data_IF_318201263217
#
_entry.id   IF_318201263217
#
_cell.length_a   1.000
_cell.length_b   1.000
_cell.length_c   1.000
_cell.angle_alpha   90.00
_cell.angle_beta   90.00
_cell.angle_gamma   90.00
#
_symmetry.space_group_name_H-M   'P 1'
#
loop_
_entity.id
_entity.type
_entity.pdbx_description
1 polymer ?
#
# COMPACT_ATOMS: atom_id res chain seq x y z
N UNK A 1 -11.72 17.90 7.17
CA UNK A 1 -11.65 18.20 5.58
C UNK A 1 -9.94 18.31 5.17
N UNK A 2 -10.15 19.60 4.98
CA UNK A 2 -8.38 20.35 4.63
C UNK A 2 -7.38 19.59 5.00
N UNK A 3 -7.48 19.19 6.49
CA UNK A 3 -5.91 18.46 7.37
C UNK A 3 -6.06 17.01 6.73
N UNK A 4 -7.02 16.31 6.55
CA UNK A 4 -6.71 14.66 5.46
C UNK A 4 -6.56 15.03 4.28
N UNK A 5 -6.92 15.69 3.79
CA UNK A 5 -6.25 15.80 2.03
C UNK A 5 -4.69 16.44 2.09
N UNK A 6 -4.58 16.95 3.08
CA UNK A 6 -2.89 17.92 3.40
C UNK A 6 -1.89 16.53 4.11
N UNK A 7 -2.71 15.59 4.18
CA UNK A 7 -1.68 14.14 5.12
C UNK A 7 -1.71 13.42 3.60
N UNK A 8 -2.71 13.63 2.58
CA UNK A 8 -2.49 12.69 1.51
C UNK A 8 -1.40 13.56 0.62
N UNK A 9 -1.24 14.97 0.19
CA UNK A 9 -0.44 15.75 -0.34
C UNK A 9 0.90 16.11 -0.05
N UNK A 10 1.61 16.01 1.39
CA UNK A 10 2.93 16.04 2.12
C UNK A 10 3.02 14.94 2.06
N UNK A 11 2.93 13.69 1.66
CA UNK A 11 4.13 12.89 0.94
C UNK A 11 4.68 12.34 0.23
N UNK A 12 4.38 13.27 -1.15
CA UNK A 12 4.52 13.02 -2.48
C UNK A 12 5.79 13.77 -3.05
N UNK A 13 6.22 14.60 -2.26
CA UNK A 13 7.32 15.68 -2.15
C UNK A 13 8.86 14.94 -2.80
N UNK A 14 9.24 13.26 -2.93
CA UNK A 14 9.98 13.24 -3.47
C UNK A 14 9.90 11.85 -4.05
N UNK A 15 10.55 11.88 -5.36
CA UNK A 15 10.32 11.13 -6.45
C UNK A 15 11.12 9.76 -5.49
N UNK A 16 10.63 8.42 -5.50
CA UNK A 16 10.95 7.74 -4.73
C UNK A 16 10.75 6.53 -6.01
N UNK A 17 11.53 5.09 -6.05
CA UNK A 17 11.55 4.30 -6.59
C UNK A 17 11.18 2.99 -6.19
N UNK A 18 10.58 1.82 -6.78
CA UNK A 18 10.34 0.59 -5.98
C UNK A 18 10.23 -0.64 -7.11
N UNK A 19 9.76 -1.88 -6.24
CA UNK A 19 10.01 -2.76 -7.08
C UNK A 19 8.93 -3.83 -6.40
N UNK A 20 8.07 -4.50 -7.10
CA UNK A 20 7.42 -5.98 -6.92
C UNK A 20 6.76 -7.01 -7.55
N UNK A 21 6.65 -6.66 -8.89
CA UNK A 21 6.64 -7.47 -10.05
C UNK A 21 7.71 -7.67 -10.96
N UNK A 22 8.62 -6.63 -10.94
CA UNK A 22 10.02 -7.46 -11.68
C UNK A 22 10.15 -8.89 -11.16
N UNK A 23 10.10 -9.95 -11.58
CA UNK A 23 10.60 -11.17 -11.72
C UNK A 23 11.63 -10.80 -11.40
N UNK A 24 11.92 -11.44 -9.12
CA UNK A 24 13.59 -11.28 -9.04
C UNK A 24 14.24 -12.64 -10.44
N UNK A 25 14.83 -11.80 -11.15
CA UNK A 25 15.69 -13.16 -11.78
C UNK A 25 16.51 -13.49 -10.85
N UNK A 26 16.48 -15.41 -11.01
CA UNK A 26 17.55 -15.85 -10.20
C UNK A 26 19.05 -15.76 -10.74
N UNK A 27 20.22 -15.52 -10.75
CA UNK A 27 21.33 -14.80 -11.16
C UNK A 27 22.12 -16.41 -10.43
N UNK A 28 23.18 -16.82 -11.74
CA UNK A 28 23.71 -17.70 -11.29
C UNK A 28 25.14 -17.02 -11.10
N UNK A 29 25.69 -16.26 -11.40
CA UNK A 29 26.74 -15.12 -11.31
C UNK A 29 26.80 -14.98 -9.99
N UNK A 30 27.82 -15.50 -9.39
CA UNK A 30 28.59 -14.89 -7.87
C UNK A 30 29.68 -13.84 -8.07
N UNK A 31 28.85 -12.95 -7.41
CA UNK A 31 29.85 -11.43 -7.62
C UNK A 31 30.07 -11.33 -5.74
N UNK A 32 31.46 -11.40 -5.66
CA UNK A 32 31.84 -10.70 -4.55
C UNK A 32 30.57 -9.72 -3.60
N UNK A 33 30.84 -8.99 -4.55
CA UNK A 33 30.21 -7.73 -4.12
C UNK A 33 28.81 -7.77 -4.95
N UNK A 34 28.26 -6.94 -4.48
CA UNK A 34 26.47 -6.68 -5.14
C UNK A 34 26.05 -5.55 -4.70
N UNK A 35 25.47 -4.01 -5.19
CA UNK A 35 24.63 -2.74 -5.07
C UNK A 35 23.59 -3.29 -5.64
N UNK A 36 21.99 -3.24 -5.01
CA UNK A 36 20.90 -3.22 -6.14
C UNK A 36 20.42 -2.54 -5.15
N UNK A 37 19.44 -1.52 -6.25
CA UNK A 37 18.72 -0.28 -5.83
C UNK A 37 17.32 -0.59 -6.48
N UNK A 38 16.57 -0.47 -6.00
CA UNK A 38 14.99 -0.98 -6.16
C UNK A 38 14.06 0.06 -5.48
N UNK A 39 12.65 0.24 -6.74
CA UNK A 39 11.90 1.30 -5.93
C UNK A 39 10.31 1.01 -6.51
N UNK A 40 9.29 1.03 -6.10
CA UNK A 40 8.08 0.71 -6.75
C UNK A 40 7.03 2.34 -6.11
N UNK A 41 6.00 2.21 -7.11
CA UNK A 41 5.13 2.84 -6.60
C UNK A 41 4.08 2.11 -7.47
N UNK A 42 3.10 1.81 -6.35
CA UNK A 42 1.88 1.11 -6.86
C UNK A 42 0.27 2.00 -6.19
N UNK A 43 -0.29 2.48 -6.78
CA UNK A 43 -1.42 3.50 -6.23
C UNK A 43 -2.96 3.26 -6.65
N UNK A 44 -3.93 1.87 -6.74
CA UNK A 44 -4.39 1.41 -7.49
C UNK A 44 -5.48 1.21 -6.51
N UNK A 45 -7.09 0.94 -6.98
CA UNK A 45 -8.30 1.18 -6.64
C UNK A 45 -9.16 0.11 -7.67
N UNK A 46 -10.45 -0.49 -6.62
CA UNK A 46 -11.11 -1.28 -7.10
C UNK A 46 -12.35 -0.59 -8.08
N UNK A 47 -12.51 0.91 -7.85
CA UNK A 47 -13.53 1.56 -8.13
C UNK A 47 -13.44 2.97 -8.89
N UNK A 48 -12.12 3.35 -8.00
CA UNK A 48 -11.59 4.94 -8.97
C UNK A 48 -11.13 5.09 -9.76
N UNK A 49 -11.22 6.01 -10.97
CA UNK A 49 -11.01 5.71 -12.35
C UNK A 49 -8.93 6.77 -12.12
N UNK A 50 -8.05 6.27 -12.86
CA UNK A 50 -6.91 6.95 -12.61
C UNK A 50 -6.95 8.26 -12.70
N UNK A 51 -7.56 8.85 -13.43
CA UNK A 51 -7.57 10.40 -13.50
C UNK A 51 -8.38 11.12 -12.26
N UNK A 52 -9.13 10.59 -11.54
CA UNK A 52 -9.42 10.77 -9.63
C UNK A 52 -8.25 10.98 -9.21
N UNK A 53 -7.84 9.35 -9.20
CA UNK A 53 -6.67 9.30 -8.64
C UNK A 53 -5.87 9.98 -8.44
N UNK A 54 -5.14 10.26 -9.73
CA UNK A 54 -4.12 11.26 -9.71
C UNK A 54 -4.48 12.78 -9.53
N UNK A 55 -6.02 13.13 -9.40
CA UNK A 55 -6.35 14.71 -8.39
C UNK A 55 -6.33 14.81 -7.50
N UNK A 56 -6.42 13.51 -6.69
CA UNK A 56 -5.80 13.00 -5.09
C UNK A 56 -4.18 13.39 -4.66
N UNK A 57 -3.21 12.80 -5.88
CA UNK A 57 -1.89 13.00 -5.93
C UNK A 57 -1.55 14.47 -6.42
N UNK A 58 -1.85 14.99 -7.27
CA UNK A 58 -1.37 16.25 -8.14
C UNK A 58 -2.13 17.74 -7.49
N UNK A 59 -3.63 17.31 -7.11
CA UNK A 59 -4.46 18.36 -6.66
C UNK A 59 -4.97 18.67 -7.91
N UNK A 60 -5.67 19.64 -7.68
CA UNK A 60 -7.16 20.07 -9.03
C UNK A 60 -8.53 20.13 -8.45
N UNK A 61 -9.01 20.27 -9.50
CA UNK A 61 -10.50 20.19 -9.73
C UNK A 61 -11.05 19.25 -9.67
N UNK A 62 -11.76 18.82 -9.50
CA UNK A 62 -12.93 16.82 -8.94
C UNK A 62 -13.98 17.57 -9.28
N UNK A 63 -14.06 17.27 -10.94
CA UNK A 63 -15.29 17.29 -11.64
C UNK A 63 -16.75 16.77 -11.28
N UNK A 64 -17.64 16.64 -11.39
CA UNK A 64 -19.02 16.17 -10.93
C UNK A 64 -19.05 15.00 -11.87
N UNK A 65 -18.62 14.96 -13.30
CA UNK A 65 -18.45 14.19 -14.29
C UNK A 65 -17.64 13.03 -14.07
N UNK A 66 -16.26 13.63 -12.86
CA UNK A 66 -15.16 12.09 -12.71
C UNK A 66 -16.29 11.73 -11.47
N UNK A 67 -16.30 12.29 -10.61
CA UNK A 67 -17.25 11.65 -9.41
C UNK A 67 -18.14 10.56 -9.65
N UNK A 68 -19.35 10.90 -10.70
CA UNK A 68 -20.31 10.36 -10.95
C UNK A 68 -19.38 9.05 -11.87
N UNK A 69 -18.83 9.51 -12.91
CA UNK A 69 -17.99 8.13 -13.15
C UNK A 69 -17.45 6.87 -12.50
N UNK A 70 -16.97 7.79 -11.42
CA UNK A 70 -16.46 6.78 -9.89
C UNK A 70 -17.36 5.96 -9.27
N UNK A 71 -18.50 6.89 -8.92
CA UNK A 71 -19.27 6.11 -8.42
C UNK A 71 -20.43 5.27 -8.97
N UNK A 72 -20.77 5.17 -9.83
CA UNK A 72 -21.06 4.37 -10.75
C UNK A 72 -20.05 2.81 -11.12
N UNK A 73 -19.09 3.16 -10.80
CA UNK A 73 -18.56 1.74 -10.97
C UNK A 73 -17.97 1.04 -9.49
N UNK A 74 -18.88 1.63 -8.51
CA UNK A 74 -18.34 1.16 -7.47
C UNK A 74 -19.62 0.18 -6.95
N UNK A 75 -19.23 -0.86 -6.10
CA UNK A 75 -19.90 -1.64 -5.37
C UNK A 75 -19.96 -1.24 -4.11
N UNK A 76 -20.91 -2.44 -3.59
CA UNK A 76 -21.37 -2.17 -1.85
C UNK A 76 -20.01 -1.77 -1.20
N UNK A 77 -18.75 -2.87 -1.27
CA UNK A 77 -17.46 -2.67 -0.96
C UNK A 77 -16.52 -2.00 -1.54
N UNK A 78 -15.54 -1.35 -1.47
CA UNK A 78 -14.35 -0.63 -2.42
C UNK A 78 -13.24 -0.58 -1.55
N UNK A 79 -11.67 -0.83 -2.77
CA UNK A 79 -11.00 -0.03 -1.86
C UNK A 79 -10.43 0.33 -2.70
N UNK A 80 -9.20 0.91 -2.16
CA UNK A 80 -7.66 1.85 -2.28
C UNK A 80 -6.57 1.04 -1.80
N UNK A 81 -5.54 0.98 -2.46
CA UNK A 81 -4.20 0.76 -1.92
C UNK A 81 -3.25 1.83 -2.19
N UNK A 82 -1.88 2.31 -2.16
CA UNK A 82 -1.11 2.95 -1.87
C UNK A 82 0.15 1.93 -1.23
N UNK A 83 1.57 2.06 -2.34
CA UNK A 83 2.34 1.47 -1.70
C UNK A 83 3.26 2.37 -2.36
N UNK A 84 4.38 2.90 -2.08
CA UNK A 84 5.48 3.30 -2.42
C UNK A 84 7.11 3.22 -1.57
N UNK A 85 7.89 2.44 -1.99
CA UNK A 85 9.02 2.26 -1.36
C UNK A 85 10.39 1.89 -2.18
N UNK A 86 11.37 2.17 -1.59
CA UNK A 86 12.25 2.45 -2.14
C UNK A 86 13.84 1.82 -1.08
N UNK A 87 14.35 1.16 -1.69
CA UNK A 87 15.20 -0.20 -1.19
C UNK A 87 16.67 0.02 -1.60
N UNK A 88 17.90 0.16 -1.13
CA UNK A 88 19.05 -0.14 -1.36
C UNK A 88 19.60 -1.28 -0.63
N UNK A 89 19.92 -2.83 -1.03
CA UNK A 89 20.82 -3.38 -0.71
C UNK A 89 22.34 -3.70 -1.11
N UNK A 90 23.06 -4.13 0.00
CA UNK A 90 24.69 -4.69 -0.47
C UNK A 90 24.66 -6.07 -0.14
N UNK A 91 25.04 -6.69 -0.89
CA UNK A 91 25.30 -7.80 -0.52
C UNK A 91 26.91 -8.00 -0.98
N UNK A 92 27.72 -9.06 0.02
CA UNK A 92 28.69 -8.97 0.01
C UNK A 92 28.96 -10.91 0.49
N UNK A 93 29.79 -11.44 -0.45
CA UNK A 93 29.69 -12.89 -0.09
C UNK A 93 31.49 -13.32 -0.15
N UNK A 94 32.30 -12.50 0.23
CA UNK A 94 33.68 -12.53 0.32
C UNK A 94 33.49 -12.69 2.14
N UNK A 95 32.64 -11.91 2.70
CA UNK A 95 32.45 -11.61 4.40
C UNK A 95 31.81 -13.10 4.72
N UNK A 96 32.14 -14.13 5.42
CA UNK A 96 31.78 -15.08 5.83
C UNK A 96 30.43 -14.96 6.94
N UNK A 97 29.50 -15.28 6.82
CA UNK A 97 28.55 -14.61 8.38
C UNK A 97 28.55 -15.80 8.72
N UNK A 98 28.75 -15.29 10.32
CA UNK A 98 28.96 -16.71 11.07
C UNK A 98 30.44 -17.69 11.24
N UNK A 99 31.15 -17.27 10.20
CA UNK A 99 32.32 -18.16 9.65
C UNK A 99 32.05 -19.29 8.99
N UNK A 100 30.83 -19.49 8.39
CA UNK A 100 30.20 -20.36 7.39
C UNK A 100 30.73 -19.74 5.93
N UNK A 101 31.48 -20.39 5.30
CA UNK A 101 31.74 -20.22 3.91
C UNK A 101 30.63 -20.37 3.14
N UNK A 102 29.37 -20.62 2.90
CA UNK A 102 28.36 -20.86 2.56
C UNK A 102 27.11 -19.82 2.71
N UNK A 103 27.81 -18.86 3.47
CA UNK A 103 26.54 -17.67 3.64
C UNK A 103 27.33 -16.07 3.67
N UNK A 104 27.42 -15.43 3.16
CA UNK A 104 27.43 -13.61 3.00
C UNK A 104 26.88 -12.91 3.95
N UNK A 105 27.05 -11.94 3.75
CA UNK A 105 26.71 -10.58 4.14
C UNK A 105 25.46 -10.37 3.80
N UNK A 106 24.56 -9.72 4.13
CA UNK A 106 23.45 -8.44 2.84
C UNK A 106 23.02 -7.39 4.31
N UNK A 107 22.92 -6.21 3.53
CA UNK A 107 22.90 -4.99 4.65
C UNK A 107 21.76 -4.01 3.67
N UNK A 108 20.28 -3.96 4.05
CA UNK A 108 19.70 -2.90 3.36
C UNK A 108 19.15 -1.94 4.16
N UNK A 109 19.01 -0.62 3.38
CA UNK A 109 18.59 0.42 4.37
C UNK A 109 17.40 0.91 2.96
N UNK A 110 16.10 1.05 3.45
CA UNK A 110 14.68 1.83 2.40
C UNK A 110 13.84 2.41 3.42
N UNK A 111 13.08 3.01 2.48
CA UNK A 111 11.96 4.05 3.03
C UNK A 111 10.70 3.11 2.21
N UNK A 112 9.63 2.72 3.06
CA UNK A 112 8.09 2.39 2.44
C UNK A 112 7.16 3.81 3.27
N UNK A 113 6.32 3.65 2.65
CA UNK A 113 4.72 4.38 2.47
C UNK A 113 3.71 3.37 2.16
N UNK A 114 3.23 2.58 2.80
CA UNK A 114 2.15 1.73 2.28
C UNK A 114 0.78 2.36 3.27
N UNK A 115 -0.70 1.99 2.43
CA UNK A 115 -1.61 1.56 3.20
C UNK A 115 -2.85 1.05 2.10
N UNK A 116 -4.35 1.39 2.73
CA UNK A 116 -5.34 0.55 2.46
C UNK A 116 -6.24 1.40 3.03
N UNK A 117 -7.15 1.23 2.39
CA UNK A 117 -8.68 1.65 2.81
C UNK A 117 -9.63 0.77 1.95
N UNK A 118 -10.92 0.45 2.86
CA UNK A 118 -11.68 -0.56 2.55
C UNK A 118 -12.89 0.87 2.81
N UNK A 119 -14.22 1.33 1.61
CA UNK A 119 -14.97 1.87 2.55
C UNK A 119 -16.14 1.38 1.23
N UNK A 120 -17.61 2.02 1.95
CA UNK A 120 -19.20 1.51 1.26
C UNK A 120 -18.84 2.38 -0.04
N UNK A 121 -19.94 1.95 -0.98
CA UNK A 121 -20.20 2.82 -2.07
C UNK A 121 -20.96 4.49 -1.45
N UNK A 122 -21.52 4.05 -0.79
CA UNK A 122 -22.45 5.53 0.34
C UNK A 122 -21.49 6.15 0.65
N UNK A 123 -20.37 5.63 1.72
CA UNK A 123 -19.19 6.60 2.09
C UNK A 123 -18.86 7.62 0.82
N UNK A 124 -18.11 7.11 -0.38
CA UNK A 124 -17.89 7.67 -1.59
C UNK A 124 -19.17 9.12 -2.10
N UNK A 125 -20.67 8.33 -2.17
CA UNK A 125 -21.50 9.30 -2.60
C UNK A 125 -21.71 10.34 -1.45
N UNK A 126 -21.70 10.23 -0.23
CA UNK A 126 -21.78 11.28 0.68
C UNK A 126 -20.34 12.22 0.52
N UNK A 127 -19.61 11.90 0.08
CA UNK A 127 -18.18 12.89 -0.25
C UNK A 127 -17.97 13.44 -1.21
N UNK A 128 -18.62 13.19 -2.26
CA UNK A 128 -18.20 13.51 -3.54
C UNK A 128 -19.81 14.44 -4.05
N UNK A 129 -20.69 14.13 -4.10
CA UNK A 129 -22.15 13.99 -4.35
C UNK A 129 -23.21 14.02 -3.39
N UNK A 130 -22.56 14.16 -2.38
CA UNK A 130 -23.45 14.72 -0.96
C UNK A 130 -24.78 13.81 -1.13
N UNK A 131 -25.63 14.46 -0.08
CA UNK A 131 -26.51 13.80 0.52
C UNK A 131 -28.04 13.80 -0.75
N UNK A 132 -28.21 14.24 -1.15
CA UNK A 132 -29.15 14.82 -1.98
C UNK A 132 -29.90 13.03 -2.75
N UNK A 133 -28.99 12.29 -2.74
CA UNK A 133 -29.08 10.88 -3.37
C UNK A 133 -29.92 10.55 -2.26
N UNK A 134 -29.76 10.37 -1.29
CA UNK A 134 -29.93 9.59 -0.02
C UNK A 134 -31.64 10.33 0.52
N UNK A 135 -32.14 11.27 0.19
CA UNK A 135 -33.38 11.32 0.26
C UNK A 135 -34.18 10.45 0.96
N UNK A 136 -35.18 10.26 2.13
CA UNK A 136 -35.52 9.37 2.30
C UNK A 136 -35.18 7.60 2.04
N UNK A 137 -33.89 7.58 2.18
CA UNK A 137 -32.87 6.37 2.25
C UNK A 137 -31.96 6.22 3.15
N UNK A 138 -31.21 5.57 3.91
CA UNK A 138 -30.22 5.39 4.25
C UNK A 138 -29.21 5.21 3.58
N UNK A 139 -27.98 5.89 3.90
CA UNK A 139 -26.58 5.50 3.72
C UNK A 139 -25.65 4.97 4.22
N UNK A 140 -25.16 3.85 3.94
CA UNK A 140 -24.16 3.19 5.33
C UNK A 140 -23.02 2.92 4.64
N UNK A 141 -22.16 3.35 6.05
CA UNK A 141 -20.45 3.79 6.40
C UNK A 141 -19.86 2.70 7.18
N UNK A 142 -20.76 1.52 7.17
CA UNK A 142 -20.31 0.42 7.82
C UNK A 142 -19.24 -0.76 7.12
N UNK A 143 -17.94 -0.79 7.69
CA UNK A 143 -17.39 -2.29 7.58
C UNK A 143 -15.83 -0.94 6.76
N UNK A 144 -15.99 0.07 6.87
CA UNK A 144 -15.42 1.33 6.34
C UNK A 144 -14.02 1.02 6.90
N UNK A 145 -12.74 0.52 6.18
CA UNK A 145 -11.64 0.32 7.87
C UNK A 145 -10.46 1.32 6.80
N UNK A 146 -9.38 1.65 7.36
CA UNK A 146 -8.06 2.12 6.40
C UNK A 146 -7.04 1.94 7.81
N UNK A 147 -5.69 2.17 6.56
CA UNK A 147 -4.63 2.32 7.73
C UNK A 147 -3.43 2.68 6.82
N UNK A 148 -2.64 3.35 7.10
CA UNK A 148 -1.51 3.78 6.41
C UNK A 148 -0.14 4.05 7.17
N UNK A 149 0.78 3.84 7.00
CA UNK A 149 2.25 3.52 7.53
C UNK A 149 3.17 4.65 6.73
N UNK A 150 4.03 5.20 7.47
CA UNK A 150 5.54 5.64 6.74
C UNK A 150 6.64 4.94 7.46
N UNK A 151 7.61 4.63 7.10
CA UNK A 151 8.80 4.17 8.13
C UNK A 151 9.99 3.84 7.10
N UNK A 152 11.05 3.70 7.92
CA UNK A 152 12.58 3.64 7.32
C UNK A 152 12.90 2.35 8.09
N UNK A 153 14.09 1.76 7.30
CA UNK A 153 14.54 0.24 7.57
C UNK A 153 15.79 0.02 7.44
N UNK A 154 16.54 -0.26 8.12
CA UNK A 154 17.57 -0.57 8.45
C UNK A 154 17.74 -2.47 8.67
N UNK A 155 18.66 -3.11 8.27
CA UNK A 155 18.48 -4.43 8.11
C UNK A 155 19.87 -5.00 7.86
N UNK A 156 20.20 -5.69 8.46
CA UNK A 156 21.39 -6.82 8.33
C UNK A 156 21.17 -8.48 8.00
N UNK A 157 21.68 -9.25 7.97
CA UNK A 157 21.22 -10.75 7.53
C UNK A 157 22.58 -11.37 7.05
N UNK A 158 22.12 -12.45 6.48
CA UNK A 158 23.14 -13.74 6.21
C UNK A 158 21.90 -13.97 4.32
N UNK A 159 23.04 -14.03 3.45
CA UNK A 159 22.39 -14.56 1.88
C UNK A 159 23.15 -15.77 1.74
N UNK A 160 22.61 -17.07 1.13
CA UNK A 160 23.16 -17.99 0.85
C UNK A 160 23.78 -17.70 -0.73
N UNK A 161 25.07 -18.11 -0.83
CA UNK A 161 25.63 -17.50 -2.07
C UNK A 161 25.15 -18.18 -3.14
N UNK A 162 25.34 -19.47 -3.25
CA UNK A 162 24.08 -20.28 -4.65
C UNK A 162 22.39 -19.94 -4.67
N UNK A 163 22.02 -20.10 -3.62
CA UNK A 163 20.45 -19.58 -4.02
C UNK A 163 20.13 -18.57 -3.95
N UNK A 164 21.30 -18.03 -3.87
CA UNK A 164 20.47 -16.46 -3.11
C UNK A 164 19.33 -15.85 -1.94
N UNK A 165 19.06 -16.97 -1.57
CA UNK A 165 18.32 -17.04 -0.53
C UNK A 165 19.12 -16.43 0.96
N UNK A 166 17.71 -15.70 1.49
CA UNK A 166 18.42 -14.63 2.74
C UNK A 166 17.48 -14.36 3.41
N UNK A 167 18.20 -14.25 5.01
CA UNK A 167 17.06 -13.85 6.31
C UNK A 167 17.78 -12.75 6.51
N UNK A 168 17.05 -11.72 7.04
CA UNK A 168 17.77 -10.25 7.74
C UNK A 168 16.74 -9.81 8.73
N UNK A 169 17.41 -9.25 9.57
CA UNK A 169 16.91 -8.68 10.72
C UNK A 169 16.92 -7.22 10.76
N UNK A 170 15.66 -6.80 10.67
CA UNK A 170 15.32 -5.21 10.47
C UNK A 170 14.90 -4.67 12.11
N UNK A 171 15.61 -3.24 11.82
CA UNK A 171 14.75 -1.96 12.51
C UNK A 171 14.38 -0.97 11.66
N UNK A 172 12.92 -0.45 12.32
CA UNK A 172 12.26 0.35 11.56
C UNK A 172 12.44 1.87 12.54
N UNK A 173 12.29 2.64 12.06
CA UNK A 173 12.17 4.18 12.23
C UNK A 173 10.66 4.67 11.77
N UNK A 174 9.81 4.70 12.44
CA UNK A 174 8.20 5.14 12.28
C UNK A 174 7.94 6.21 12.01
N UNK A 175 7.86 6.77 11.14
CA UNK A 175 7.48 8.52 10.66
C UNK A 175 6.27 8.51 11.04
N UNK A 176 5.33 7.87 10.27
CA UNK A 176 4.06 8.03 10.53
C UNK A 176 2.98 6.89 10.83
N UNK A 177 1.66 6.74 11.35
CA UNK A 177 1.09 5.72 11.78
C UNK A 177 -0.43 6.52 11.86
N UNK A 178 -1.89 5.79 11.15
CA UNK A 178 -2.96 6.52 11.09
C UNK A 178 -3.53 4.61 10.24
N UNK A 179 -4.79 4.53 11.32
CA UNK A 179 -5.85 3.68 11.41
C UNK A 179 -7.13 4.22 11.52
N UNK A 180 -8.11 3.93 10.74
CA UNK A 180 -9.73 4.25 11.33
C UNK A 180 -10.44 3.33 10.35
N UNK A 181 -11.29 2.69 11.60
CA UNK A 181 -12.22 1.86 11.54
C UNK A 181 -13.89 2.13 11.97
N UNK A 182 -14.80 2.09 10.96
CA UNK A 182 -16.64 2.53 11.23
C UNK A 182 -16.73 0.93 11.27
N UNK A 183 -17.19 0.27 12.15
CA UNK A 183 -17.77 -0.71 12.70
C UNK A 183 -19.23 -0.64 12.48
N UNK A 184 -20.18 0.30 13.00
CA UNK A 184 -21.66 0.83 12.36
C UNK A 184 -21.55 2.33 11.66
N UNK A 185 -21.89 2.46 10.74
CA UNK A 185 -22.14 4.02 10.11
C UNK A 185 -23.14 4.18 9.46
N UNK A 186 -24.33 4.71 10.33
CA UNK A 186 -25.49 4.84 9.17
C UNK A 186 -25.81 6.72 8.66
N UNK A 187 -26.13 7.27 7.98
CA UNK A 187 -26.91 8.09 8.17
C UNK A 187 -28.37 8.26 7.16
N UNK A 188 -29.50 8.93 7.97
CA UNK A 188 -30.80 8.82 7.25
C UNK A 188 -31.32 9.94 7.11
N UNK A 189 -31.35 10.28 5.73
CA UNK A 189 -32.39 11.72 6.04
C UNK A 189 -33.83 11.41 5.44
N UNK A 190 -34.51 12.26 5.95
CA UNK A 190 -36.22 12.05 5.58
C UNK A 190 -36.26 12.85 4.14
N UNK A 191 -37.31 12.10 3.31
CA UNK A 191 -37.82 12.69 2.28
C UNK A 191 -37.73 14.11 1.94
N UNK A 192 -38.21 14.91 2.97
CA UNK A 192 -38.41 16.12 3.10
C UNK A 192 -37.16 16.99 3.36
N UNK A 193 -35.92 16.26 3.48
CA UNK A 193 -34.90 16.47 4.58
C UNK A 193 -34.67 17.99 5.67
N UNK A 194 -36.02 17.40 6.98
CA UNK A 194 -36.47 18.27 7.71
C UNK A 194 -35.28 17.50 8.48
N UNK A 195 -35.69 16.15 8.27
CA UNK A 195 -34.55 15.98 9.79
C UNK A 195 -33.66 14.61 9.14
N UNK A 196 -32.63 14.67 10.05
CA UNK A 196 -31.14 13.68 9.57
C UNK A 196 -31.05 12.97 11.30
N UNK A 197 -30.17 11.69 10.57
CA UNK A 197 -30.32 11.03 11.59
C UNK A 197 -29.06 10.23 11.46
N UNK A 198 -27.95 10.40 12.14
CA UNK A 198 -26.46 9.76 12.13
C UNK A 198 -26.14 8.61 13.33
N UNK A 199 -26.10 7.67 13.01
CA UNK A 199 -24.98 6.42 13.87
C UNK A 199 -23.54 6.46 13.51
N UNK A 200 -23.03 5.95 14.29
CA UNK A 200 -21.80 5.46 14.27
C UNK A 200 -20.65 5.36 15.89
N UNK A 201 -20.32 4.03 15.06
CA UNK A 201 -19.76 3.09 16.25
C UNK A 201 -18.20 2.90 15.40
N UNK A 202 -17.09 3.38 15.47
CA UNK A 202 -15.98 3.52 14.98
C UNK A 202 -14.96 4.64 16.12
N UNK A 203 -13.88 4.26 14.69
CA UNK A 203 -12.60 5.44 15.35
C UNK A 203 -11.87 5.64 14.34
N UNK A 204 -10.77 6.57 14.58
CA UNK A 204 -9.96 6.69 14.02
C UNK A 204 -8.40 7.00 15.61
N UNK A 205 -7.52 6.07 14.91
CA UNK A 205 -5.81 6.40 15.67
C UNK A 205 -4.77 7.04 14.79
N UNK A 206 -4.07 7.99 15.28
CA UNK A 206 -3.10 9.12 14.21
C UNK A 206 -1.82 8.79 15.47
N UNK A 207 -0.88 8.73 15.20
CA UNK A 207 0.50 8.84 16.22
C UNK A 207 1.02 10.79 15.55
N UNK A 208 0.73 11.90 16.65
CA UNK A 208 0.62 12.57 17.04
C UNK A 208 2.18 13.53 17.49
N UNK A 209 2.08 14.50 17.79
CA UNK A 209 3.01 15.27 18.26
C UNK A 209 4.35 15.55 16.94
N UNK A 210 5.57 16.23 17.72
CA UNK A 210 6.17 17.04 16.83
C UNK A 210 7.48 16.44 15.74
N UNK A 211 7.77 14.90 17.05
CA UNK A 211 9.11 14.37 16.78
C UNK A 211 9.10 13.49 15.02
N UNK A 212 10.09 13.45 14.30
CA UNK A 212 10.37 12.71 13.39
C UNK A 212 9.67 11.54 13.37
N UNK A 213 10.41 10.74 14.36
CA UNK A 213 10.31 9.75 14.56
C UNK A 213 9.31 9.40 15.68
N UNK A 214 8.40 8.65 15.32
CA UNK A 214 6.85 8.21 16.39
C UNK A 214 7.00 7.30 16.47
N UNK A 215 7.97 6.40 16.62
CA UNK A 215 8.14 4.72 17.10
C UNK A 215 9.39 4.75 16.37
N UNK A 216 9.79 3.19 17.35
CA UNK A 216 10.60 2.04 16.93
C UNK A 216 9.98 0.81 16.59
N UNK A 217 10.71 0.04 15.90
CA UNK A 217 9.92 -1.18 15.52
C UNK A 217 11.59 -2.22 14.80
N UNK A 218 11.10 -3.51 15.48
CA UNK A 218 12.03 -4.75 14.99
C UNK A 218 10.90 -5.44 14.06
N UNK A 219 11.82 -6.66 12.80
CA UNK A 219 11.03 -7.76 12.54
C UNK A 219 12.16 -8.36 11.30
N UNK A 220 11.48 -8.99 10.55
CA UNK A 220 12.15 -9.72 9.98
C UNK A 220 11.97 -9.51 8.26
N UNK A 221 12.81 -9.89 7.51
CA UNK A 221 12.54 -10.01 6.08
C UNK A 221 13.06 -11.44 5.48
N UNK A 222 12.64 -12.49 5.04
CA UNK A 222 13.01 -14.09 4.36
C UNK A 222 12.92 -13.98 3.30
N UNK A 223 13.62 -14.35 2.13
CA UNK A 223 13.67 -13.98 0.86
C UNK A 223 14.35 -15.79 0.66
N UNK A 224 13.54 -16.81 0.67
CA UNK A 224 14.02 -18.72 0.25
C UNK A 224 13.76 -18.60 -0.68
N UNK A 225 14.60 -19.15 -1.85
CA UNK A 225 14.47 -19.57 -2.89
C UNK A 225 14.83 -21.22 -3.30
N UNK A 226 13.83 -22.25 -3.17
CA UNK A 226 14.20 -23.54 -3.42
C UNK A 226 13.98 -23.96 -4.99
N UNK A 227 15.54 -24.55 -5.20
CA UNK A 227 15.47 -25.10 -6.62
C UNK A 227 13.86 -26.02 -7.07
N UNK A 228 13.85 -26.28 -7.99
CA UNK A 228 12.59 -27.51 -8.48
C UNK A 228 13.13 -28.21 -9.69
N UNK A 229 13.71 -29.39 -9.93
CA UNK A 229 13.20 -29.62 -10.96
C UNK A 229 11.82 -29.74 -11.81
N UNK A 230 12.07 -29.10 -13.00
CA UNK A 230 10.71 -29.18 -13.46
C UNK A 230 10.33 -30.41 -14.97
N UNK A 231 11.41 -30.12 -15.56
CA UNK A 231 11.70 -31.52 -16.50
C UNK A 231 13.49 -31.83 -16.41
N UNK A 232 13.43 -32.90 -16.83
CA UNK A 232 14.92 -33.37 -16.30
C UNK A 232 16.20 -32.23 -16.84
N UNK A 233 16.97 -32.34 -16.38
CA UNK A 233 18.08 -31.19 -16.96
C UNK A 233 17.61 -29.71 -16.27
N UNK A 234 16.22 -29.49 -16.47
CA UNK A 234 16.24 -27.86 -16.37
C UNK A 234 15.35 -27.52 -15.01
N UNK A 235 16.12 -26.73 -14.13
CA UNK A 235 15.86 -26.32 -13.11
C UNK A 235 15.27 -24.90 -12.73
N UNK A 236 14.28 -24.59 -12.24
CA UNK A 236 13.58 -23.44 -11.96
C UNK A 236 13.66 -23.18 -10.10
N UNK A 237 13.07 -21.93 -9.57
CA UNK A 237 12.80 -21.64 -8.33
C UNK A 237 11.64 -21.44 -7.99
N UNK A 238 11.01 -21.97 -6.80
CA UNK A 238 9.78 -21.27 -5.99
C UNK A 238 10.77 -20.26 -5.36
N UNK A 239 10.22 -19.16 -4.62
CA UNK A 239 10.49 -18.24 -3.88
C UNK A 239 9.51 -18.28 -3.14
N UNK A 240 9.57 -18.03 -1.50
CA UNK A 240 8.97 -17.94 -0.46
C UNK A 240 9.51 -16.33 -0.03
N UNK A 241 8.70 -15.43 -0.43
CA UNK A 241 9.34 -14.05 0.26
C UNK A 241 7.83 -13.36 1.19
N UNK A 242 8.83 -12.84 2.37
CA UNK A 242 8.14 -12.30 3.59
C UNK A 242 9.17 -10.89 3.88
N UNK A 243 8.29 -9.96 3.64
CA UNK A 243 8.83 -8.36 3.98
C UNK A 243 8.18 -7.64 4.81
N UNK A 244 8.97 -7.41 6.00
CA UNK A 244 8.62 -6.28 7.02
C UNK A 244 7.49 -7.13 8.21
N UNK A 245 8.07 -8.56 8.44
CA UNK A 245 7.08 -9.36 9.40
C UNK A 245 7.43 -8.98 10.66
N UNK A 246 6.95 -8.22 11.35
CA UNK A 246 7.34 -7.62 12.43
C UNK A 246 6.46 -6.66 13.50
N UNK A 247 6.91 -6.29 14.54
CA UNK A 247 6.16 -4.67 15.29
C UNK A 247 6.91 -3.57 15.47
N UNK A 248 6.23 -2.95 16.21
CA UNK A 248 6.78 -1.13 15.85
C UNK A 248 5.97 -0.71 17.53
N UNK A 249 6.76 -0.38 18.30
CA UNK A 249 6.20 0.47 19.59
C UNK A 249 6.42 1.78 19.64
N UNK A 250 4.51 2.54 19.20
CA UNK A 250 4.86 3.73 19.29
C UNK A 250 4.85 4.72 20.30
N UNK A 251 6.15 5.49 20.01
CA UNK A 251 6.47 5.81 21.38
C UNK A 251 5.65 7.86 21.33
N UNK A 252 5.29 8.12 20.47
CA UNK A 252 5.16 9.49 20.54
C UNK A 252 3.36 9.12 20.77
N UNK A 253 3.00 9.91 21.51
CA UNK A 253 1.45 9.74 21.57
C UNK A 253 0.47 9.07 20.62
N UNK A 254 -0.27 8.13 20.36
CA UNK A 254 -1.55 8.03 19.28
C UNK A 254 -2.41 8.49 20.12
N UNK A 255 -2.85 9.52 19.16
CA UNK A 255 -4.55 10.17 19.83
C UNK A 255 -5.42 9.36 19.09
N UNK A 256 -6.43 8.07 19.86
CA UNK A 256 -7.33 7.41 19.52
C UNK A 256 -8.41 8.53 19.60
N UNK A 257 -9.61 8.35 18.67
CA UNK A 257 -10.92 9.06 18.59
C UNK A 257 -11.51 8.13 18.70
N UNK A 258 -12.29 8.15 19.30
CA UNK A 258 -13.79 7.16 18.98
C UNK A 258 -15.11 7.65 19.54
N UNK A 259 -15.80 7.61 18.72
CA UNK A 259 -17.77 7.59 18.77
C UNK A 259 -18.33 6.53 18.56
N UNK A 260 -19.36 6.54 19.81
CA UNK A 260 -20.30 5.56 20.07
C UNK A 260 -21.48 6.28 20.16
N UNK A 261 -22.46 6.76 18.95
CA UNK A 261 -23.52 7.97 19.24
C UNK A 261 -24.31 7.34 18.47
N UNK A 262 -26.00 8.05 18.48
CA UNK A 262 -26.40 8.01 17.52
C UNK A 262 -27.29 9.53 17.84
N UNK A 263 -27.32 10.15 16.56
CA UNK A 263 -27.69 11.94 17.02
C UNK A 263 -28.67 12.33 16.09
N UNK A 264 -29.74 12.57 16.15
CA UNK A 264 -30.87 13.23 15.41
C UNK A 264 -30.47 14.63 15.44
N UNK A 265 -30.84 15.26 14.25
CA UNK A 265 -31.04 16.50 13.70
C UNK A 265 -31.90 16.44 12.91
N UNK A 266 -32.96 17.68 13.96
CA UNK A 266 -34.56 18.08 13.34
C UNK A 266 -34.57 19.66 12.86
N UNK A 267 -33.52 20.35 11.97
CA UNK A 267 -33.23 21.41 11.83
C UNK A 267 -32.51 22.21 12.89
N UNK A 268 -32.20 23.51 12.92
CA UNK A 268 -32.27 24.70 13.41
C UNK A 268 -33.38 25.95 13.84
N UNK A 269 -33.59 25.88 15.00
CA UNK A 269 -34.10 26.71 15.89
C UNK A 269 -34.24 28.50 15.22
N UNK A 270 -34.97 29.04 15.53
CA UNK A 270 -34.55 30.53 15.21
C UNK A 270 -33.54 31.52 16.33
N UNK A 271 -33.60 30.73 17.63
CA UNK A 271 -32.90 30.74 18.82
C UNK A 271 -31.58 30.34 18.24
N UNK A 272 -31.51 28.96 18.07
CA UNK A 272 -30.09 28.58 17.32
C UNK A 272 -29.44 28.91 16.33
N UNK A 273 -29.75 29.92 15.37
CA UNK A 273 -29.76 30.85 14.24
C UNK A 273 -28.74 31.91 14.97
N UNK A 274 -30.16 32.67 15.47
CA UNK A 274 -29.71 34.32 16.00
C UNK A 274 -29.20 34.46 17.69
N UNK A 275 -29.67 33.51 18.20
CA UNK A 275 -29.59 33.53 19.83
C UNK A 275 -27.70 33.70 20.36
N UNK A 276 -27.94 34.03 21.27
CA UNK A 276 -26.45 34.14 22.11
C UNK A 276 -25.70 32.95 21.98
N UNK A 277 -26.08 31.85 21.90
CA UNK A 277 -25.58 30.71 21.29
C UNK A 277 -25.48 29.95 20.30
N UNK A 278 -26.07 30.90 19.14
CA UNK A 278 -25.94 30.33 17.47
C UNK A 278 -24.33 29.99 16.65
N UNK A 279 -25.00 28.50 16.51
CA UNK A 279 -23.67 28.30 15.38
C UNK A 279 -22.68 29.19 14.25
N UNK A 280 -23.54 30.51 14.19
CA UNK A 280 -22.52 31.63 13.59
C UNK A 280 -21.23 31.91 14.75
N UNK A 281 -21.86 31.77 16.31
CA UNK A 281 -20.78 32.37 16.96
C UNK A 281 -19.89 31.55 17.33
N UNK A 282 -19.60 30.23 16.55
CA UNK A 282 -18.29 29.57 16.88
C UNK A 282 -18.57 28.48 18.21
N UNK A 283 -19.96 28.38 18.67
CA UNK A 283 -19.81 27.94 20.14
C UNK A 283 -20.81 26.28 19.53
N UNK A 284 -20.46 26.13 18.14
CA UNK A 284 -21.20 24.53 17.86
C UNK A 284 -19.95 23.92 18.02
N UNK A 285 -19.54 22.81 18.82
CA UNK A 285 -18.64 21.93 18.06
C UNK A 285 -19.12 20.83 17.85
N UNK A 286 -19.04 19.78 16.56
CA UNK A 286 -19.07 18.88 15.73
C UNK A 286 -19.00 17.55 17.20
N UNK A 287 -17.77 17.44 17.47
CA UNK A 287 -16.98 16.56 18.71
C UNK A 287 -17.65 16.52 19.80
N UNK A 288 -18.33 17.82 20.07
CA UNK A 288 -19.01 17.49 21.39
C UNK A 288 -20.49 16.95 21.00
N UNK A 289 -20.93 16.85 20.10
CA UNK A 289 -22.97 16.60 19.67
C UNK A 289 -22.92 15.15 18.95
N UNK A 290 -21.03 14.73 18.85
CA UNK A 290 -20.86 13.33 18.52
C UNK A 290 -20.30 12.85 19.52
N UNK A 291 -20.40 13.24 21.05
CA UNK A 291 -19.57 12.85 21.97
C UNK A 291 -18.32 11.89 22.07
N UNK A 292 -17.53 12.14 21.03
CA UNK A 292 -16.46 11.69 20.63
C UNK A 292 -14.97 11.61 21.52
N UNK A 293 -14.91 10.40 22.19
CA UNK A 293 -13.36 10.74 23.24
C UNK A 293 -12.43 9.94 22.35
N UNK A 294 -11.35 11.13 23.31
CA UNK A 294 -10.13 11.16 22.92
C UNK A 294 -9.14 10.60 24.14
N UNK A 295 -8.45 9.38 23.69
CA UNK A 295 -7.41 8.97 24.31
C UNK A 295 -6.14 9.03 24.00
N UNK A 296 -5.25 9.31 24.63
CA UNK A 296 -3.71 9.11 24.44
C UNK A 296 -2.81 8.45 24.68
N UNK A 297 -1.60 7.58 23.86
CA UNK A 297 -1.09 6.55 24.77
C UNK A 297 0.00 6.13 23.45
N UNK A 298 0.89 5.64 23.86
CA UNK A 298 2.01 4.15 23.24
C UNK A 298 1.56 3.32 23.55
N UNK A 299 2.28 2.41 22.19
CA UNK A 299 1.67 0.77 22.12
C UNK A 299 2.48 0.53 21.37
N UNK A 300 2.71 -1.36 21.14
CA UNK A 300 2.54 -1.97 19.79
C UNK A 300 1.50 -1.83 18.87
N UNK A 301 2.55 -2.43 17.64
CA UNK A 301 1.32 -2.53 16.84
C UNK A 301 2.45 -3.41 15.83
N UNK A 302 1.35 -3.96 14.98
CA UNK A 302 2.24 -5.01 13.77
C UNK A 302 2.55 -4.01 12.40
N UNK A 303 3.44 -4.35 12.18
CA UNK A 303 3.98 -3.46 10.84
C UNK A 303 2.99 -4.20 9.28
N UNK A 304 2.96 -3.69 8.49
CA UNK A 304 2.49 -3.71 7.28
C UNK A 304 3.71 -5.06 6.58
N UNK A 305 3.03 -6.16 6.48
CA UNK A 305 3.65 -7.27 6.36
C UNK A 305 3.48 -7.59 5.04
N UNK A 306 4.60 -8.21 3.95
CA UNK A 306 3.80 -8.20 2.27
C UNK A 306 4.39 -10.08 2.59
N UNK A 307 3.93 -11.18 2.15
CA UNK A 307 3.77 -12.25 1.86
C UNK A 307 3.73 -13.04 0.29
N UNK A 308 4.77 -13.43 -0.38
CA UNK A 308 4.71 -14.32 -1.90
C UNK A 308 5.01 -15.51 -1.84
N UNK A 309 4.68 -16.05 -2.32
CA UNK A 309 4.85 -17.34 -2.85
C UNK A 309 4.63 -17.16 -4.39
N UNK A 310 5.39 -17.78 -5.25
CA UNK A 310 5.50 -18.25 -6.43
C UNK A 310 6.74 -18.52 -7.17
N UNK A 311 6.36 -19.20 -8.45
CA UNK A 311 7.47 -19.30 -9.40
C UNK A 311 8.27 -18.33 -9.91
N UNK A 312 9.91 -17.92 -9.98
CA UNK A 312 10.53 -16.98 -10.22
C UNK A 312 10.79 -17.37 -11.72
N UNK A 313 11.30 -16.21 -12.53
CA UNK A 313 12.65 -16.77 -13.71
C UNK A 313 13.50 -17.08 -13.14
N UNK A 314 14.40 -18.06 -14.04
CA UNK A 314 15.57 -18.23 -13.59
C UNK A 314 16.73 -18.10 -15.14
N UNK A 315 18.31 -17.63 -14.61
CA UNK A 315 19.04 -17.90 -15.50
C UNK A 315 19.38 -19.43 -16.26
N UNK A 316 19.08 -20.23 -14.83
CA UNK A 316 19.31 -21.99 -14.74
C UNK A 316 18.16 -22.59 -15.60
N UNK A 317 17.02 -21.94 -15.94
CA UNK A 317 15.63 -22.34 -16.85
C UNK A 317 16.04 -22.02 -18.62
N UNK A 318 17.09 -22.71 -18.90
CA UNK A 318 17.56 -22.76 -20.49
C UNK A 318 16.81 -22.85 -21.67
N UNK A 319 15.46 -21.32 -21.59
CA UNK A 319 14.72 -21.59 -22.37
C UNK A 319 14.26 -19.80 -22.77
N UNK A 320 14.20 -19.94 -24.18
CA UNK A 320 13.63 -18.33 -24.67
C UNK A 320 12.82 -17.71 -23.94
N UNK A 321 11.65 -18.43 -23.88
CA UNK A 321 10.32 -18.27 -22.91
C UNK A 321 10.06 -18.87 -21.57
N UNK A 322 10.29 -17.63 -20.57
CA UNK A 322 10.32 -18.44 -19.18
C UNK A 322 8.85 -18.12 -18.58
N UNK A 323 7.93 -18.80 -17.77
CA UNK A 323 6.51 -18.53 -17.36
C UNK A 323 6.59 -18.21 -15.65
N UNK A 324 6.40 -17.31 -15.05
CA UNK A 324 6.09 -17.03 -13.30
C UNK A 324 4.81 -17.00 -13.27
N UNK A 325 4.89 -17.18 -11.88
CA UNK A 325 3.20 -17.25 -11.50
C UNK A 325 3.11 -16.91 -9.40
N UNK A 326 2.19 -16.66 -9.03
CA UNK A 326 2.39 -17.16 -7.76
C UNK A 326 1.26 -16.10 -6.93
N UNK A 327 1.10 -16.14 -5.74
CA UNK A 327 0.59 -15.45 -5.11
C UNK A 327 1.01 -14.10 -4.33
N UNK A 328 0.32 -12.84 -3.71
CA UNK A 328 0.75 -12.02 -2.82
C UNK A 328 -0.21 -11.71 -1.74
N UNK A 329 -0.15 -11.40 -0.95
CA UNK A 329 -0.64 -11.06 0.76
C UNK A 329 -0.37 -10.35 1.47
N UNK A 330 -1.10 -9.77 1.69
CA UNK A 330 -0.92 -8.29 2.66
C UNK A 330 -1.43 -8.43 4.25
N UNK A 331 -1.14 -9.29 5.32
CA UNK A 331 -2.21 -9.84 6.23
C UNK A 331 -2.58 -8.57 7.29
N UNK A 332 -1.78 -7.31 6.86
CA UNK A 332 -2.02 -6.22 8.07
C UNK A 332 -3.01 -4.92 7.36
N UNK A 333 -3.10 -5.75 6.17
CA UNK A 333 -3.85 -4.16 5.27
C UNK A 333 -5.35 -4.93 4.49
N UNK A 334 -6.37 -4.02 4.76
CA UNK A 334 -7.65 -4.44 3.74
C UNK A 334 -7.51 -4.92 2.02
N UNK A 335 -6.47 -5.40 2.00
CA UNK A 335 -6.43 -6.38 0.49
C UNK A 335 -6.74 -7.28 0.29
N UNK A 336 -7.39 -8.53 -0.81
CA UNK A 336 -7.63 -9.28 -1.30
C UNK A 336 -6.11 -10.38 -1.32
N UNK A 337 -6.18 -11.10 -1.59
CA UNK A 337 -4.79 -12.25 -1.72
C UNK A 337 -5.10 -11.80 -3.47
N UNK A 338 -3.59 -11.54 -4.35
CA UNK A 338 -3.39 -11.28 -5.09
C UNK A 338 -3.12 -12.30 -5.77
N UNK A 339 -3.00 -12.92 -6.89
CA UNK A 339 -3.15 -14.18 -8.09
C UNK A 339 -2.11 -13.35 -9.03
N UNK A 340 -1.01 -13.40 -9.70
CA UNK A 340 -0.05 -13.24 -10.66
C UNK A 340 0.31 -13.90 -11.55
N UNK A 341 0.08 -14.11 -13.13
CA UNK A 341 1.01 -14.66 -13.68
C UNK A 341 1.65 -13.97 -15.04
N UNK A 342 2.85 -14.75 -15.53
CA UNK A 342 3.16 -14.01 -16.66
C UNK A 342 4.71 -15.13 -17.39
N UNK A 343 4.78 -13.88 -18.77
CA UNK A 343 5.79 -14.75 -19.14
C UNK A 343 7.01 -13.47 -19.29
N UNK A 344 8.32 -14.30 -19.62
CA UNK A 344 9.54 -13.35 -19.83
C UNK A 344 10.16 -14.02 -20.99
N UNK A 345 10.09 -13.15 -22.23
CA UNK A 345 10.99 -13.46 -23.11
C UNK A 345 12.58 -13.35 -23.38
N UNK A 346 13.82 -14.04 -23.11
CA UNK A 346 14.72 -12.80 -23.09
C UNK A 346 15.69 -13.49 -24.53
N UNK A 347 16.40 -12.11 -24.76
CA UNK A 347 16.86 -11.63 -26.10
C UNK A 347 18.17 -10.92 -26.57
N UNK A 348 19.21 -11.66 -26.42
CA UNK A 348 20.13 -11.50 -26.05
C UNK A 348 20.30 -10.59 -24.63
N UNK A 349 20.79 -9.77 -24.15
CA UNK A 349 20.81 -8.84 -23.02
C UNK A 349 19.76 -8.13 -22.61
N UNK A 350 18.51 -8.54 -23.97
CA UNK A 350 17.38 -7.62 -22.99
C UNK A 350 16.24 -8.90 -22.76
N UNK A 351 15.51 -8.59 -22.02
CA UNK A 351 13.93 -9.18 -21.61
C UNK A 351 13.16 -8.48 -21.69
N UNK A 352 12.01 -8.67 -21.91
CA UNK A 352 11.10 -8.41 -22.11
C UNK A 352 9.84 -9.20 -21.43
N UNK A 353 9.07 -8.79 -20.19
CA UNK A 353 7.52 -9.86 -19.50
C UNK A 353 6.88 -8.65 -19.55
N UNK A 354 5.75 -9.78 -19.56
CA UNK A 354 4.25 -9.23 -19.18
C UNK A 354 3.80 -9.92 -18.46
N UNK A 355 2.68 -9.88 -17.61
CA UNK A 355 2.20 -10.23 -16.52
C UNK A 355 0.64 -9.54 -16.01
N UNK A 356 -0.62 -10.98 -16.13
CA UNK A 356 -1.40 -10.56 -15.83
C UNK A 356 -2.10 -10.63 -14.09
N UNK A 357 -2.67 -9.79 -13.41
CA UNK A 357 -2.48 -9.76 -12.28
C UNK A 357 -4.42 -9.71 -11.96
N UNK A 358 -4.52 -10.27 -10.45
CA UNK A 358 -6.58 -10.06 -10.40
C UNK A 358 -6.25 -10.24 -8.55
N UNK A 359 -6.92 -8.98 -8.16
CA UNK A 359 -6.75 -8.91 -6.63
C UNK A 359 -5.80 -7.79 -5.82
N UNK A 360 -5.86 -7.74 -4.47
CA UNK A 360 -4.70 -6.66 -4.13
C UNK A 360 -5.52 -5.89 -3.90
N UNK A 361 -5.53 -4.63 -4.02
CA UNK A 361 -6.49 -3.37 -3.56
C UNK A 361 -7.10 -2.95 -5.18
N UNK A 362 -7.32 -3.68 -6.12
CA UNK A 362 -8.02 -3.48 -6.91
C UNK A 362 -8.45 -5.01 -7.77
N UNK A 363 -8.91 -4.84 -9.03
CA UNK A 363 -9.46 -6.12 -9.54
C UNK A 363 -8.97 -6.72 -11.28
N UNK A 364 -8.82 -6.69 -11.93
CA UNK A 364 -7.96 -7.06 -13.28
C UNK A 364 -7.00 -6.24 -13.41
N UNK A 365 -5.23 -6.49 -13.86
CA UNK A 365 -4.17 -5.82 -14.33
C UNK A 365 -3.66 -6.39 -15.30
N UNK A 366 -3.04 -5.66 -16.33
CA UNK A 366 -1.93 -6.52 -17.11
C UNK A 366 -0.62 -5.47 -16.89
N UNK A 367 0.43 -5.62 -16.98
CA UNK A 367 1.49 -5.28 -16.27
C UNK A 367 2.33 -5.63 -17.77
N UNK A 368 3.64 -4.97 -17.78
CA UNK A 368 4.82 -4.86 -18.52
C UNK A 368 6.00 -4.38 -17.99
N UNK A 369 7.19 -5.08 -18.40
CA UNK A 369 8.63 -4.59 -18.10
C UNK A 369 9.59 -5.02 -18.80
N UNK A 370 11.32 -4.42 -18.77
CA UNK A 370 11.89 -4.33 -19.53
C UNK A 370 13.13 -4.55 -18.45
N UNK A 371 13.83 -5.65 -18.96
CA UNK A 371 15.53 -5.75 -18.16
C UNK A 371 16.54 -5.69 -19.63
N UNK A 372 17.40 -4.82 -18.83
CA UNK A 372 18.66 -4.60 -19.46
C UNK A 372 19.74 -5.52 -19.03
N UNK A 373 20.09 -6.63 -19.11
CA UNK A 373 21.19 -7.46 -18.52
C UNK A 373 23.00 -7.19 -19.09
N UNK A 374 23.54 -6.82 -18.60
CA UNK A 374 24.84 -6.63 -18.76
C UNK A 374 25.91 -7.23 -17.67
N UNK A 375 26.78 -7.75 -18.18
CA UNK A 375 27.91 -8.29 -17.65
C UNK A 375 28.04 -7.74 -15.90
N UNK A 376 28.30 -6.43 -16.00
CA UNK A 376 27.98 -6.07 -14.62
C UNK A 376 27.20 -5.31 -14.02
N UNK A 377 26.22 -4.97 -15.13
CA UNK A 377 25.06 -4.61 -13.80
C UNK A 377 23.46 -4.91 -14.86
N UNK A 378 22.74 -4.77 -14.26
CA UNK A 378 21.14 -4.99 -14.98
C UNK A 378 20.52 -3.65 -14.38
N UNK A 379 19.72 -3.43 -15.09
CA UNK A 379 18.79 -2.53 -15.43
C UNK A 379 17.78 -3.04 -15.98
N UNK A 380 16.21 -2.68 -14.81
CA UNK A 380 15.19 -3.24 -15.39
C UNK A 380 14.27 -2.13 -14.79
N UNK A 381 12.70 -1.67 -15.32
CA UNK A 381 11.77 -1.10 -15.77
C UNK A 381 10.39 -1.44 -15.77
N UNK A 382 9.47 -1.14 -15.56
CA UNK A 382 7.69 -1.73 -15.44
C UNK A 382 7.19 -0.97 -15.02
N UNK A 383 5.82 -1.71 -15.42
CA UNK A 383 4.53 -1.04 -15.46
C UNK A 383 3.53 -2.37 -14.35
N UNK A 384 2.88 -2.06 -13.55
CA UNK A 384 2.16 -3.37 -13.03
C UNK A 384 0.75 -3.22 -13.44
N UNK A 385 0.43 -2.20 -14.16
CA UNK A 385 -0.96 -1.54 -14.74
C UNK A 385 -0.64 -0.78 -15.87
N UNK A 386 -0.21 -1.27 -16.85
CA UNK A 386 0.03 -0.22 -18.22
C UNK A 386 -1.38 0.50 -18.89
N UNK A 387 -2.91 -0.45 -18.41
CA UNK A 387 -3.95 0.64 -18.47
C UNK A 387 -3.98 1.70 -17.86
N UNK A 388 -3.85 1.71 -16.60
CA UNK A 388 -4.10 2.40 -15.46
C UNK A 388 -3.01 3.52 -15.47
N UNK A 389 -1.96 3.37 -16.12
CA UNK A 389 -1.14 4.56 -16.27
C UNK A 389 -1.35 5.26 -17.44
N UNK A 390 -1.60 4.18 -18.61
CA UNK A 390 -1.76 4.99 -19.78
C UNK A 390 -3.38 5.36 -20.37
N UNK A 391 -3.84 5.47 -19.39
CA UNK A 391 -5.73 5.41 -19.57
C UNK A 391 -6.13 6.27 -18.37
N UNK A 392 -7.13 7.78 -18.32
CA UNK A 392 -7.70 8.27 -17.70
C UNK A 392 -8.95 7.19 -16.97
N UNK A 393 -9.28 6.57 -17.74
CA UNK A 393 -9.99 5.44 -17.28
C UNK A 393 -9.92 4.29 -16.50
N UNK A 394 -8.27 4.12 -16.26
CA UNK A 394 -8.13 2.78 -15.48
C UNK A 394 -8.32 3.12 -14.09
N UNK A 395 -7.45 2.20 -12.99
CA UNK A 395 -8.02 1.51 -12.56
C UNK A 395 -6.88 2.38 -11.11
N UNK A 396 -6.03 2.89 -11.60
CA UNK A 396 -4.62 3.37 -10.73
C UNK A 396 -3.39 3.99 -11.66
N UNK A 397 -2.49 3.37 -11.27
CA UNK A 397 -0.70 4.30 -11.56
C UNK A 397 0.27 3.27 -11.26
N UNK A 398 1.12 2.66 -11.42
CA UNK A 398 2.10 2.01 -11.15
C UNK A 398 3.38 2.19 -11.55
N UNK A 399 4.91 2.16 -11.47
CA UNK A 399 5.75 2.38 -11.87
C UNK A 399 6.85 1.17 -11.45
N UNK A 400 7.19 0.69 -11.60
CA UNK A 400 8.51 -0.11 -11.07
C UNK A 400 9.85 -0.03 -11.69
N UNK A 401 11.29 0.07 -11.06
CA UNK A 401 12.62 0.16 -11.21
C UNK A 401 13.24 -0.85 -10.61
N UNK A 402 14.62 -1.16 -10.92
CA UNK A 402 15.43 -1.90 -10.51
C UNK A 402 16.51 -1.60 -11.11
N UNK A 403 17.76 -1.42 -10.50
CA UNK A 403 19.25 -1.35 -11.15
C UNK A 403 20.33 -2.39 -10.17
N UNK A 404 21.47 -3.10 -10.13
CA UNK A 404 21.56 -4.16 -9.87
C UNK A 404 23.23 -3.70 -10.30
N UNK A 405 24.13 -3.69 -9.40
CA UNK A 405 25.61 -3.29 -10.24
C UNK A 405 26.66 -4.46 -9.46
N UNK A 406 27.18 -5.15 -10.26
CA UNK A 406 28.56 -5.99 -9.79
C UNK A 406 29.69 -5.83 -9.11
N UNK A 407 30.24 -5.18 -8.58
CA UNK A 407 31.67 -4.21 -7.99
C UNK A 407 32.75 -5.54 -8.44
#
# INVERSE_FOLDING_TARGET
MKSLMLFIALGFGLQSFAQRLLPQQHDTLVHAHEIILQGHYDLSSSSLSSELIQKFVSGGEITNAMSDFAFNRHKGINRIGVELTGEVEYRNTDLKFFGQEKYGLVVRAGYTAIGSLLYSKDLFGLVFNGNESYLGAEASLSGSTGSFWTFQKFGIGAIDEKTKSNISLNVYGISSFVTARMREGTLYQTANADSLSLTLDGGYAASTGANYFKGVGIGIDFDYRMPVEIVQGKTAYVQFLVKNLGAAYLSSPVTTYAANTQVSFNGLTFDQLYGTGSVFNGSFSLSDTLHVDSTSGSGWKMMPAVIQVGKMVSEMEDAMVQGFYGIRMYPTLSAVPMVYAGAQIKVNTVSFGVNVSYGGFTGFRAGYYTQFNFKKFNVGVGLEDVYGSFSKKGYGDSFMFRFRCAL
#
